data_IF_730795182519
#
_entry.id   IF_730795182519
#
_cell.length_a   1.000
_cell.length_b   1.000
_cell.length_c   1.000
_cell.angle_alpha   90.00
_cell.angle_beta   90.00
_cell.angle_gamma   90.00
#
_symmetry.space_group_name_H-M   'P 1'
#
loop_
_entity.id
_entity.type
_entity.pdbx_description
1 polymer ?
#
# COMPACT_ATOMS: atom_id res chain seq x y z
N UNK A 1 12.77 -13.26 6.80
CA UNK A 1 12.62 -13.37 5.49
C UNK A 1 11.76 -12.22 5.02
N UNK A 2 12.24 -11.13 4.18
CA UNK A 2 11.33 -9.77 3.69
C UNK A 2 11.19 -9.95 2.64
N UNK A 3 9.85 -9.77 1.98
CA UNK A 3 9.46 -9.31 0.62
C UNK A 3 9.28 -7.91 0.06
N UNK A 4 9.82 -7.45 -0.98
CA UNK A 4 9.58 -6.33 -1.69
C UNK A 4 8.33 -6.41 -2.53
N UNK A 5 7.87 -5.85 -2.51
CA UNK A 5 6.63 -5.52 -3.06
C UNK A 5 6.31 -4.15 -3.73
N UNK A 6 6.12 -3.52 -5.34
CA UNK A 6 6.16 -2.78 -6.24
C UNK A 6 4.40 -2.57 -6.43
N UNK A 7 3.44 -1.23 -6.27
CA UNK A 7 2.49 -1.16 -6.29
C UNK A 7 2.55 0.29 -7.19
N UNK A 8 2.04 0.46 -8.45
CA UNK A 8 1.79 1.32 -9.71
C UNK A 8 0.16 1.22 -9.79
N UNK A 9 -0.22 2.48 -9.61
CA UNK A 9 -0.95 3.18 -10.20
C UNK A 9 -1.28 3.72 -11.51
N UNK A 10 -1.91 2.99 -12.60
CA UNK A 10 -1.63 2.75 -13.56
C UNK A 10 -2.56 3.69 -14.67
N UNK A 11 -3.49 4.49 -13.62
CA UNK A 11 -4.62 5.00 -14.66
C UNK A 11 -4.20 6.60 -14.10
N UNK A 12 -2.80 6.89 -15.10
CA UNK A 12 -2.73 8.25 -15.20
C UNK A 12 -3.37 9.74 -15.11
N UNK A 13 -4.12 9.65 -15.42
CA UNK A 13 -5.42 10.68 -15.69
C UNK A 13 -6.90 10.58 -14.31
N UNK A 14 -6.78 9.23 -13.46
CA UNK A 14 -7.99 8.99 -12.11
C UNK A 14 -7.60 10.08 -11.29
N UNK A 15 -9.10 10.58 -10.89
CA UNK A 15 -8.92 11.02 -9.52
C UNK A 15 -9.04 10.67 -8.44
N UNK A 16 -9.11 8.90 -8.21
CA UNK A 16 -9.11 7.90 -7.49
C UNK A 16 -7.45 8.02 -7.06
N UNK A 17 -7.43 7.86 -5.87
CA UNK A 17 -6.22 7.14 -5.30
C UNK A 17 -6.29 5.84 -4.69
N UNK A 18 -5.06 5.03 -4.73
CA UNK A 18 -5.31 3.62 -4.04
C UNK A 18 -4.05 4.16 -2.69
N UNK A 19 -4.86 3.57 -1.60
CA UNK A 19 -4.24 3.65 -0.42
C UNK A 19 -3.35 2.37 -0.20
N UNK A 20 -2.10 2.40 0.02
CA UNK A 20 -1.63 1.39 0.29
C UNK A 20 -1.14 0.78 1.57
N UNK A 21 -1.00 0.22 2.19
CA UNK A 21 -1.00 -0.42 3.75
C UNK A 21 -0.57 -1.88 3.89
N UNK A 22 0.47 -1.60 4.86
CA UNK A 22 1.51 -2.78 5.25
C UNK A 22 0.95 -2.79 6.89
N UNK A 23 -0.38 -4.06 7.07
CA UNK A 23 -0.71 -4.41 8.15
C UNK A 23 0.25 -5.74 8.82
N UNK A 24 0.57 -4.76 10.44
CA UNK A 24 0.92 -6.57 10.98
C UNK A 24 -0.09 -7.59 11.64
N UNK A 25 -0.57 -8.62 11.38
CA UNK A 25 -1.63 -9.52 12.19
C UNK A 25 -1.12 -9.91 13.52
N UNK A 26 -2.33 -9.31 14.10
CA UNK A 26 -1.96 -10.13 15.74
C UNK A 26 -1.40 -8.71 16.53
N UNK A 27 -1.36 -7.97 15.84
CA UNK A 27 -0.70 -6.73 16.94
C UNK A 27 -1.73 -5.59 16.29
N UNK A 28 -2.45 -4.88 17.18
CA UNK A 28 -3.49 -3.71 17.11
C UNK A 28 -2.50 -2.64 17.12
N UNK A 29 -1.38 -2.75 17.90
CA UNK A 29 -1.03 -1.29 18.05
C UNK A 29 0.84 -1.17 17.26
N UNK A 30 0.87 -2.15 16.10
CA UNK A 30 2.02 -1.77 15.14
C UNK A 30 1.85 -1.01 14.18
N UNK A 31 2.70 0.25 14.33
CA UNK A 31 2.43 1.18 13.56
C UNK A 31 2.10 0.69 11.83
N UNK A 32 1.10 1.63 11.19
CA UNK A 32 0.97 1.10 10.14
C UNK A 32 1.48 1.63 9.25
N UNK A 33 2.24 1.12 8.28
CA UNK A 33 2.76 1.93 6.99
C UNK A 33 1.22 2.20 5.80
N UNK A 34 1.48 3.98 5.84
CA UNK A 34 0.24 3.76 4.95
C UNK A 34 0.96 4.75 3.74
N UNK A 35 0.68 4.35 2.43
CA UNK A 35 0.98 5.09 1.03
C UNK A 35 -0.16 5.58 0.64
N UNK A 36 -0.36 7.00 -0.06
CA UNK A 36 -0.95 7.53 -1.09
C UNK A 36 -0.06 7.25 -2.45
N UNK A 37 -1.55 6.56 -3.51
CA UNK A 37 -0.40 7.05 -5.08
C UNK A 37 -1.56 7.39 -5.81
N UNK A 38 -1.43 8.61 -6.20
CA UNK A 38 -1.88 9.14 -7.34
C UNK A 38 -1.80 8.63 -8.87
N UNK A 39 -2.42 9.07 -9.90
CA UNK A 39 -2.60 8.60 -11.44
C UNK A 39 -1.01 8.70 -11.60
N UNK A 40 -0.33 7.40 -12.12
CA UNK A 40 0.92 7.36 -12.53
C UNK A 40 2.28 7.30 -11.47
N UNK A 41 1.96 7.09 -10.29
CA UNK A 41 2.58 7.30 -9.14
C UNK A 41 2.74 5.31 -8.69
N UNK A 42 4.24 5.09 -8.69
CA UNK A 42 4.66 4.14 -7.90
C UNK A 42 5.33 3.53 -6.34
N UNK A 43 4.97 2.88 -6.01
CA UNK A 43 5.44 2.73 -4.66
C UNK A 43 6.16 1.26 -4.17
N UNK A 44 7.32 1.04 -3.87
CA UNK A 44 8.04 0.42 -3.30
C UNK A 44 7.58 -0.22 -1.24
N UNK A 45 6.64 -0.85 -0.99
CA UNK A 45 6.70 -1.82 0.53
C UNK A 45 7.40 -2.79 0.34
N UNK A 46 7.77 -2.79 2.17
CA UNK A 46 9.24 -4.05 2.52
C UNK A 46 7.90 -5.02 3.39
N UNK A 47 7.26 -5.90 3.04
CA UNK A 47 6.54 -6.69 3.86
C UNK A 47 7.89 -8.06 4.68
N UNK A 48 7.94 -8.34 5.72
CA UNK A 48 8.09 -9.13 6.82
C UNK A 48 7.20 -10.35 6.98
N UNK A 49 8.11 -11.33 8.03
CA UNK A 49 6.81 -12.08 8.21
C UNK A 49 5.82 -11.95 9.40
N UNK A 50 4.56 -12.39 9.19
CA UNK A 50 3.21 -11.63 10.00
C UNK A 50 2.93 -10.35 9.80
N UNK A 51 3.09 -10.11 8.58
CA UNK A 51 2.57 -8.51 7.91
C UNK A 51 2.17 -8.97 6.20
N UNK A 52 0.80 -7.82 5.97
CA UNK A 52 0.14 -8.20 4.66
C UNK A 52 0.19 -6.88 3.79
N UNK A 53 -0.21 -6.82 2.65
CA UNK A 53 -0.35 -5.43 1.89
C UNK A 53 -1.88 -5.41 2.00
N UNK A 54 -2.65 -4.26 2.41
CA UNK A 54 -3.81 -4.30 1.63
C UNK A 54 -3.78 -2.92 0.75
N UNK A 55 -4.38 -3.10 -0.20
CA UNK A 55 -4.41 -1.70 -1.65
C UNK A 55 -6.22 -1.38 -1.21
N UNK A 56 -6.80 -0.12 -1.04
CA UNK A 56 -7.85 0.16 -1.36
C UNK A 56 -7.96 1.28 -2.35
N UNK A 57 -8.97 1.55 -3.12
CA UNK A 57 -9.26 2.55 -3.95
C UNK A 57 -10.18 3.35 -2.98
N UNK A 58 -9.84 4.86 -3.01
CA UNK A 58 -10.44 5.90 -2.75
C UNK A 58 -10.84 6.35 -3.92
N UNK A 59 -12.33 6.42 -4.17
CA UNK A 59 -12.64 6.80 -5.39
C UNK A 59 -13.27 8.33 -5.10
N UNK A 60 -13.26 9.43 -5.98
CA UNK A 60 -13.82 10.86 -5.70
C UNK A 60 -15.34 11.07 -5.29
#
# INVERSE_FOLDING_TARGET
>A
MTIQVTIRHADEGSAATLKVTVVTVGNPEASEQVIQLTGGQEATVHVHKGQFVMVDEKGA
#
